data_IF_386692530611
#
_entry.id   IF_386692530611
#
_cell.length_a   1.000
_cell.length_b   1.000
_cell.length_c   1.000
_cell.angle_alpha   90.00
_cell.angle_beta   90.00
_cell.angle_gamma   90.00
#
_symmetry.space_group_name_H-M   'P 1'
#
loop_
_entity.id
_entity.type
_entity.pdbx_description
1 polymer ?
#
# COMPACT_ATOMS: atom_id res chain seq x y z
N UNK A 1 -2.47 0.98 -2.36
CA UNK A 1 -2.53 2.71 -1.30
C UNK A 1 -2.50 3.78 -2.19
N UNK A 2 -2.97 3.85 -3.45
CA UNK A 2 -3.21 4.94 -4.34
C UNK A 2 -5.14 5.77 -3.77
N UNK A 3 -5.62 4.64 -3.65
CA UNK A 3 -7.06 4.85 -3.34
C UNK A 3 -7.35 5.49 -2.05
N UNK A 4 -6.65 5.15 -0.76
CA UNK A 4 -6.98 5.29 0.41
C UNK A 4 -6.30 6.35 0.96
N UNK A 5 -4.80 7.59 0.42
CA UNK A 5 -4.33 8.26 -0.42
C UNK A 5 -4.91 9.19 -1.06
N UNK A 6 -5.74 9.14 -1.88
CA UNK A 6 -6.49 10.24 -2.64
C UNK A 6 -7.74 10.29 -2.31
N UNK A 7 -8.27 9.47 -1.03
CA UNK A 7 -9.76 9.60 -0.11
C UNK A 7 -9.04 9.93 0.62
N UNK A 8 -8.09 10.35 1.40
CA UNK A 8 -7.70 11.05 2.74
C UNK A 8 -7.54 12.55 1.85
N UNK A 9 -6.83 12.83 0.92
CA UNK A 9 -6.20 14.14 0.16
C UNK A 9 -7.60 14.90 -0.22
N UNK A 10 -8.72 14.24 -0.39
CA UNK A 10 -9.91 14.42 -1.33
C UNK A 10 -10.53 15.21 0.05
N UNK A 11 -10.84 14.36 1.28
CA UNK A 11 -11.53 14.84 2.68
C UNK A 11 -10.77 15.79 3.34
N UNK A 12 -9.65 15.87 3.04
CA UNK A 12 -8.39 16.88 3.87
C UNK A 12 -8.34 16.15 5.23
N UNK A 13 -8.10 14.88 5.07
CA UNK A 13 -7.82 14.00 6.55
C UNK A 13 -6.33 13.72 6.17
N UNK A 14 -5.79 13.48 7.93
CA UNK A 14 -4.21 13.15 7.33
C UNK A 14 -3.99 11.46 7.35
N UNK A 15 -3.43 11.36 7.23
CA UNK A 15 -2.80 9.75 6.89
C UNK A 15 -3.38 8.61 8.02
N UNK A 16 -4.00 7.62 7.87
CA UNK A 16 -4.65 6.86 8.57
C UNK A 16 -5.93 7.56 9.45
N UNK A 17 -6.19 8.87 9.20
CA UNK A 17 -7.69 9.35 9.89
C UNK A 17 -8.53 8.93 9.25
N UNK A 18 -8.77 7.33 8.66
CA UNK A 18 -9.56 6.78 8.18
C UNK A 18 -10.19 5.68 9.09
N UNK A 19 -11.88 5.20 8.74
CA UNK A 19 -12.84 4.28 9.35
C UNK A 19 -13.51 4.18 8.63
N UNK A 20 -14.27 2.65 9.01
CA UNK A 20 -14.98 1.99 8.23
C UNK A 20 -16.49 2.47 7.86
N UNK A 21 -16.66 3.66 8.20
CA UNK A 21 -17.62 4.33 7.98
C UNK A 21 -17.28 5.33 6.79
N UNK A 22 -16.21 5.85 6.39
CA UNK A 22 -15.84 6.03 4.69
C UNK A 22 -15.65 4.87 3.59
N UNK A 23 -16.00 3.55 4.20
CA UNK A 23 -15.84 2.76 2.78
C UNK A 23 -17.08 2.88 1.77
N UNK A 24 -17.94 3.72 1.65
CA UNK A 24 -18.61 3.75 0.73
C UNK A 24 -18.33 5.06 -0.13
N UNK A 25 -17.71 5.78 0.11
CA UNK A 25 -16.77 7.02 0.01
C UNK A 25 -15.32 6.43 -1.13
N UNK A 26 -14.73 5.18 -0.30
CA UNK A 26 -13.81 4.88 -0.58
C UNK A 26 -14.34 4.02 -1.62
N UNK A 27 -15.32 3.06 -2.18
CA UNK A 27 -15.51 2.48 -3.12
C UNK A 27 -16.09 2.91 -4.28
N UNK A 28 -16.71 4.22 -3.97
CA UNK A 28 -17.03 5.31 -4.98
C UNK A 28 -15.43 5.45 -5.71
N UNK A 29 -14.76 6.37 -5.00
CA UNK A 29 -13.70 6.26 -5.33
C UNK A 29 -12.75 5.54 -6.30
N UNK A 30 -12.27 4.32 -5.81
CA UNK A 30 -11.78 3.26 -6.16
C UNK A 30 -12.45 3.30 -7.47
N UNK A 31 -13.95 2.85 -7.98
CA UNK A 31 -14.13 3.00 -9.17
C UNK A 31 -13.95 3.89 -10.08
N UNK A 32 -13.84 5.13 -9.87
CA UNK A 32 -13.30 6.38 -10.49
C UNK A 32 -11.92 5.77 -10.96
N UNK A 33 -11.30 5.59 -9.75
CA UNK A 33 -9.96 5.57 -10.18
C UNK A 33 -9.75 4.41 -11.28
N UNK A 34 -9.91 3.43 -10.69
CA UNK A 34 -10.66 2.50 -12.14
C UNK A 34 -10.23 2.66 -13.54
N UNK A 35 -11.66 3.00 -13.57
CA UNK A 35 -12.13 3.80 -14.92
C UNK A 35 -10.81 4.61 -15.34
N UNK A 36 -10.25 5.71 -14.56
CA UNK A 36 -9.22 6.47 -15.31
C UNK A 36 -8.15 6.02 -15.57
N UNK A 37 -7.71 4.93 -14.71
CA UNK A 37 -6.84 4.01 -15.19
C UNK A 37 -6.85 3.14 -15.94
N UNK A 38 -7.90 2.64 -16.36
CA UNK A 38 -8.27 1.86 -17.48
C UNK A 38 -7.82 0.20 -17.06
N UNK A 39 -8.10 -0.10 -15.27
CA UNK A 39 -8.06 -1.18 -14.26
C UNK A 39 -9.05 -1.57 -14.14
N UNK A 40 -9.35 -3.05 -13.97
CA UNK A 40 -10.53 -3.71 -13.04
C UNK A 40 -10.89 -3.31 -12.07
N UNK A 41 -11.60 -2.86 -11.61
CA UNK A 41 -12.25 -3.02 -10.36
C UNK A 41 -11.52 -4.75 -9.57
N UNK A 42 -12.01 -5.34 -9.97
CA UNK A 42 -11.65 -6.50 -9.21
C UNK A 42 -10.06 -7.05 -9.02
N UNK A 43 -9.32 -6.41 -9.21
CA UNK A 43 -7.97 -6.17 -8.62
C UNK A 43 -7.35 -5.84 -7.49
N UNK A 44 -8.69 -4.83 -6.57
CA UNK A 44 -8.90 -4.32 -5.49
C UNK A 44 -9.91 -4.88 -4.73
N UNK A 45 -10.17 -6.08 -3.78
CA UNK A 45 -11.21 -6.50 -3.40
C UNK A 45 -11.74 -5.78 -2.06
N UNK A 46 -12.81 -5.30 -1.79
CA UNK A 46 -13.74 -4.85 -0.86
C UNK A 46 -12.72 -4.51 0.49
N UNK A 47 -12.56 -6.47 0.54
CA UNK A 47 -12.43 -7.02 2.31
C UNK A 47 -10.87 -6.40 2.24
N UNK A 48 -9.95 -5.91 1.26
CA UNK A 48 -8.53 -5.15 1.36
C UNK A 48 -9.05 -4.05 2.09
N UNK A 49 -9.82 -3.17 1.45
CA UNK A 49 -10.21 -1.53 1.55
C UNK A 49 -10.54 -1.76 3.03
N UNK A 50 -11.40 -2.71 3.49
CA UNK A 50 -12.41 -2.85 4.27
C UNK A 50 -10.84 -3.01 5.59
N UNK A 51 -9.90 -3.93 5.43
CA UNK A 51 -8.76 -4.03 6.48
C UNK A 51 -7.94 -2.74 6.50
N UNK A 52 -8.14 -2.42 5.69
CA UNK A 52 -7.04 -1.17 5.51
C UNK A 52 -7.57 0.29 6.38
N UNK A 53 -9.35 0.50 6.11
CA UNK A 53 -9.63 1.58 6.83
C UNK A 53 -9.95 1.52 8.35
N UNK A 54 -9.53 0.05 8.81
CA UNK A 54 -9.88 0.08 9.92
C UNK A 54 -8.49 -0.42 10.88
N UNK A 55 -7.36 -0.42 10.58
CA UNK A 55 -6.28 -0.50 10.82
C UNK A 55 -5.42 0.68 10.46
N UNK A 56 -5.18 1.79 10.97
CA UNK A 56 -4.08 2.61 11.56
C UNK A 56 -3.18 2.65 12.46
N UNK A 57 -2.96 0.99 13.03
CA UNK A 57 -2.01 0.91 14.48
C UNK A 57 -1.23 0.14 13.46
N UNK A 58 0.24 0.26 13.85
CA UNK A 58 1.47 -0.39 13.37
C UNK A 58 1.76 -1.60 14.47
N UNK A 59 1.88 -2.31 13.60
CA UNK A 59 2.46 -4.23 14.30
C UNK A 59 3.60 -4.35 15.01
N UNK A 60 4.34 -4.42 15.81
CA UNK A 60 5.50 -4.49 15.94
C UNK A 60 6.35 -5.81 15.14
N UNK A 61 5.57 -6.77 14.92
CA UNK A 61 6.04 -7.87 13.86
C UNK A 61 6.28 -7.49 12.89
N UNK A 62 5.22 -7.04 12.42
CA UNK A 62 5.57 -6.26 10.87
C UNK A 62 6.17 -5.20 10.30
N UNK A 63 6.42 -4.37 11.24
CA UNK A 63 7.68 -3.08 11.38
C UNK A 63 8.82 -3.47 11.77
N UNK A 64 9.24 -5.11 12.38
CA UNK A 64 10.44 -5.60 12.47
C UNK A 64 10.84 -6.05 10.71
N UNK A 65 10.01 -6.76 10.00
CA UNK A 65 9.82 -7.31 8.43
C UNK A 65 10.20 -6.44 7.59
N UNK A 66 9.39 -5.08 7.86
CA UNK A 66 9.55 -4.36 6.74
C UNK A 66 10.95 -3.64 7.00
N UNK A 67 11.26 -3.02 8.46
CA UNK A 67 12.31 -2.18 9.10
C UNK A 67 13.45 -3.30 8.37
N UNK A 68 13.79 -4.33 8.64
CA UNK A 68 14.83 -5.35 8.51
C UNK A 68 14.86 -5.19 7.04
N UNK A 69 14.04 -5.65 5.98
CA UNK A 69 14.02 -5.51 4.33
C UNK A 69 14.55 -3.93 3.92
N UNK A 70 13.92 -2.93 4.42
CA UNK A 70 14.06 -1.67 4.36
C UNK A 70 15.72 -1.25 4.50
N UNK A 71 16.38 -1.58 5.63
CA UNK A 71 17.62 -1.37 6.43
C UNK A 71 18.78 -2.31 5.41
N UNK A 72 18.30 -3.26 4.91
CA UNK A 72 19.14 -4.02 3.80
C UNK A 72 18.96 -3.43 2.70
N UNK A 73 18.21 -3.07 2.27
CA UNK A 73 17.75 -2.39 0.94
C UNK A 73 18.89 -1.46 0.77
N UNK A 74 18.60 -0.01 1.73
CA UNK A 74 19.41 0.83 2.24
C UNK A 74 20.94 0.34 2.11
N UNK A 75 21.56 -0.52 3.34
CA UNK A 75 23.25 -0.93 2.97
C UNK A 75 23.71 -1.58 1.37
N UNK A 76 22.71 -2.18 0.49
CA UNK A 76 23.23 -2.21 -0.62
C UNK A 76 23.12 -1.15 -1.79
N UNK A 77 22.41 -0.13 -0.93
CA UNK A 77 22.17 1.04 -2.48
C UNK A 77 23.55 2.21 -1.75
N UNK A 78 24.13 2.22 -0.35
CA UNK A 78 25.29 2.99 -0.05
C UNK A 78 26.33 1.99 -0.26
N UNK A 79 26.40 0.97 -0.26
CA UNK A 79 28.21 0.34 -0.56
C UNK A 79 28.04 -0.43 -1.74
N UNK A 80 26.95 0.02 -2.79
CA UNK A 80 27.14 -0.73 -4.19
C UNK A 80 27.59 -1.95 -4.20
N UNK A 81 26.78 -3.39 -3.40
CA UNK A 81 27.32 -4.37 -3.08
C UNK A 81 26.11 -5.19 -3.03
N UNK A 82 25.64 -6.20 -4.10
CA UNK A 82 24.54 -6.26 -4.54
C UNK A 82 23.35 -5.83 -5.05
N UNK A 83 22.56 -5.85 -5.72
CA UNK A 83 21.71 -5.46 -6.70
C UNK A 83 20.26 -4.75 -5.57
N UNK A 84 19.73 -3.77 -5.76
CA UNK A 84 18.72 -3.48 -4.98
C UNK A 84 17.30 -3.55 -5.05
N UNK A 85 16.52 -3.73 -4.66
CA UNK A 85 15.09 -3.86 -5.07
C UNK A 85 14.80 -3.03 -6.14
N UNK A 86 13.91 -3.67 -7.12
CA UNK A 86 13.32 -2.22 -8.24
C UNK A 86 12.11 -1.77 -7.09
N UNK A 87 12.24 -0.31 -6.84
CA UNK A 87 11.29 0.52 -6.31
C UNK A 87 10.06 -0.01 -4.90
N UNK A 88 9.83 -0.47 -5.20
CA UNK A 88 8.08 -1.49 -4.59
C UNK A 88 8.04 -2.74 -3.87
N UNK A 89 8.16 -2.81 -2.83
CA UNK A 89 8.09 -3.74 -2.18
C UNK A 89 6.98 -3.92 -0.74
N UNK A 90 6.02 -4.96 -1.55
CA UNK A 90 4.82 -5.04 -0.65
C UNK A 90 4.48 -6.28 0.08
N UNK A 91 3.82 -6.33 1.58
CA UNK A 91 4.04 -6.95 2.42
C UNK A 91 2.38 -7.50 3.20
N UNK A 92 1.59 -8.66 3.03
CA UNK A 92 0.63 -8.45 3.42
C UNK A 92 0.99 -9.92 4.64
N UNK A 93 0.48 -8.93 5.69
CA UNK A 93 0.75 -10.24 7.19
C UNK A 93 -0.28 -11.14 7.46
N UNK A 94 -1.90 -11.47 6.48
CA UNK A 94 -2.30 -11.90 6.49
C UNK A 94 -2.18 -13.56 6.01
N UNK A 95 -1.84 -13.78 5.06
CA UNK A 95 -1.13 -14.56 4.22
C UNK A 95 0.53 -14.70 3.93
N UNK A 96 1.44 -13.95 4.67
CA UNK A 96 2.59 -13.71 4.86
C UNK A 96 3.42 -13.47 3.56
N UNK A 97 2.81 -13.03 2.61
CA UNK A 97 3.53 -13.18 1.22
C UNK A 97 4.48 -11.42 1.24
N UNK A 98 5.06 -11.84 0.77
CA UNK A 98 6.06 -10.57 0.00
C UNK A 98 6.20 -10.54 -1.55
N UNK A 99 6.09 -9.68 -1.71
CA UNK A 99 5.81 -9.41 -3.20
C UNK A 99 6.73 -7.62 -3.89
N UNK A 100 7.41 -8.31 -4.61
CA UNK A 100 8.35 -7.09 -5.38
C UNK A 100 7.86 -6.75 -6.58
N UNK A 101 7.51 -5.34 -6.91
CA UNK A 101 6.35 -4.86 -8.19
C UNK A 101 7.71 -3.76 -8.54
N UNK A 102 8.10 -4.21 -9.96
CA UNK A 102 8.43 -2.85 -10.82
C UNK A 102 7.75 -1.92 -11.39
N UNK A 103 6.93 -0.92 -10.97
CA UNK A 103 6.28 0.14 -11.09
C UNK A 103 7.07 1.08 -11.80
N UNK A 104 8.25 1.34 -12.71
CA UNK A 104 8.19 2.16 -13.48
C UNK A 104 7.75 2.27 -14.76
N UNK A 105 7.66 3.27 -15.54
CA UNK A 105 7.25 3.67 -16.65
C UNK A 105 7.77 3.04 -17.62
N UNK A 106 7.71 1.89 -18.75
CA UNK A 106 8.01 1.02 -19.51
C UNK A 106 9.12 1.62 -20.75
#
# INVERSE_FOLDING_TARGET
MRVIEQFEDAEGRNPGETSIADLPGVLKLRKELCETNSVNESQIPDALLERLLIGASEYPPVCAIIGGILGQEVIKAISGKGDPLKNFFFFDAMDGKGLIEDISEP
#
